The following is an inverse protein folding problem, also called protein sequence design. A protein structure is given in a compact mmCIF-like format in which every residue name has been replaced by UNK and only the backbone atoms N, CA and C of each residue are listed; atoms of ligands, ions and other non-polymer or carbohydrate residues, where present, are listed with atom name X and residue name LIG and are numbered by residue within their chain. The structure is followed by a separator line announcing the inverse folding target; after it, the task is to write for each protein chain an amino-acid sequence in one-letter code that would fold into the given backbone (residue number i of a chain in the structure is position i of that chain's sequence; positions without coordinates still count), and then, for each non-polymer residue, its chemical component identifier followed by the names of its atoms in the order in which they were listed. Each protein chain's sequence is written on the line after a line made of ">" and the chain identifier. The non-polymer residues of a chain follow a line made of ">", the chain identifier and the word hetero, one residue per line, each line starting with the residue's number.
data_IF_416350335396
#
_entry.id   IF_416350335396
#
_cell.length_a   1.000
_cell.length_b   1.000
_cell.length_c   1.000
_cell.angle_alpha   90.00
_cell.angle_beta   90.00
_cell.angle_gamma   90.00
#
_symmetry.space_group_name_H-M   'P 1'
#
loop_
_entity.id
_entity.type
_entity.pdbx_description
1 polymer ?
#
# COMPACT_ATOMS: atom_id res chain seq x y z
N UNK A 1 -34.59 24.19 84.97
CA UNK A 1 -34.58 22.30 85.56
C UNK A 1 -34.38 21.88 83.93
N UNK A 2 -33.90 21.25 84.29
CA UNK A 2 -32.66 20.23 83.10
C UNK A 2 -34.12 19.51 82.26
N UNK A 3 -33.43 19.44 80.66
CA UNK A 3 -33.98 17.89 80.44
C UNK A 3 -32.44 17.41 80.05
N UNK A 4 -32.37 16.01 79.89
CA UNK A 4 -31.60 15.15 79.80
C UNK A 4 -31.90 14.28 78.19
N UNK A 5 -30.60 13.34 77.57
CA UNK A 5 -31.11 13.32 76.44
C UNK A 5 -31.15 11.44 76.07
N UNK A 6 -32.02 11.04 74.72
CA UNK A 6 -31.57 9.81 73.99
C UNK A 6 -31.92 8.82 75.22
N UNK A 7 -32.18 7.63 73.84
CA UNK A 7 -31.81 7.17 72.94
C UNK A 7 -32.90 6.35 72.28
N UNK A 8 -32.84 5.25 70.93
CA UNK A 8 -33.56 4.12 70.47
C UNK A 8 -34.95 4.16 70.25
N UNK A 9 -35.35 3.51 68.53
CA UNK A 9 -34.73 2.76 67.92
C UNK A 9 -35.95 2.73 66.29
N UNK A 10 -35.38 2.47 65.42
CA UNK A 10 -35.86 2.85 63.86
C UNK A 10 -36.65 0.74 63.89
N UNK A 11 -37.74 0.20 63.68
CA UNK A 11 -37.60 -0.55 62.60
C UNK A 11 -39.39 -0.98 62.96
N UNK A 12 -40.12 -0.76 61.85
CA UNK A 12 -41.44 -1.02 61.29
C UNK A 12 -42.14 -0.14 60.66
N UNK A 13 -41.59 -0.27 59.41
CA UNK A 13 -42.97 0.73 58.23
C UNK A 13 -42.49 0.20 57.07
N UNK A 14 -42.48 -1.15 56.75
CA UNK A 14 -42.07 -1.75 55.25
C UNK A 14 -43.17 -3.17 55.30
N UNK A 15 -44.25 -2.78 55.70
CA UNK A 15 -45.25 -4.26 55.58
C UNK A 15 -46.79 -3.90 54.75
N UNK A 16 -46.54 -2.20 54.51
CA UNK A 16 -48.18 -2.12 53.93
C UNK A 16 -48.55 -1.56 52.08
N UNK A 17 -47.25 -2.12 51.67
CA UNK A 17 -47.22 -2.02 50.32
C UNK A 17 -47.14 -3.35 49.87
N UNK A 18 -47.70 -4.53 49.95
CA UNK A 18 -47.92 -5.60 48.94
C UNK A 18 -49.06 -6.44 48.69
N UNK A 19 -50.40 -5.67 48.70
CA UNK A 19 -51.41 -6.17 49.05
C UNK A 19 -52.53 -5.02 47.92
N UNK A 20 -52.38 -4.27 47.22
CA UNK A 20 -52.58 -3.60 45.99
C UNK A 20 -52.73 -4.23 44.48
N UNK A 21 -51.73 -5.54 44.51
CA UNK A 21 -51.24 -6.12 43.46
C UNK A 21 -51.96 -6.91 42.51
N UNK A 22 -53.49 -7.55 43.13
CA UNK A 22 -53.87 -8.58 42.86
C UNK A 22 -55.43 -8.54 42.34
N UNK A 23 -55.90 -7.58 41.80
CA UNK A 23 -57.03 -7.27 41.30
C UNK A 23 -56.88 -7.31 39.61
N UNK A 24 -57.36 -8.03 38.76
CA UNK A 24 -57.48 -9.00 37.56
C UNK A 24 -58.38 -7.07 36.76
N UNK A 25 -57.43 -6.14 35.88
CA UNK A 25 -58.74 -5.25 35.24
C UNK A 25 -59.03 -5.88 33.90
N UNK A 26 -60.14 -6.24 33.72
CA UNK A 26 -60.79 -6.57 32.55
C UNK A 26 -60.63 -5.14 31.58
N UNK A 27 -59.20 -4.93 30.52
CA UNK A 27 -58.88 -4.82 29.50
C UNK A 27 -59.72 -5.04 28.22
N UNK A 28 -60.79 -3.67 28.31
CA UNK A 28 -61.67 -3.58 26.78
C UNK A 28 -60.89 -3.45 25.75
N UNK A 29 -59.98 -4.25 24.84
CA UNK A 29 -59.58 -3.84 23.64
C UNK A 29 -60.30 -3.12 22.69
N UNK A 30 -60.29 -2.08 22.92
CA UNK A 30 -60.43 -0.89 21.88
C UNK A 30 -60.16 -1.28 20.37
N UNK A 31 -60.51 -1.82 19.31
CA UNK A 31 -60.02 -2.01 18.06
C UNK A 31 -59.83 -0.18 17.37
N UNK A 32 -57.95 -0.87 17.46
CA UNK A 32 -57.45 0.44 16.71
C UNK A 32 -57.53 0.27 14.91
N UNK A 33 -58.24 0.94 14.55
CA UNK A 33 -58.61 0.91 13.02
C UNK A 33 -56.97 1.03 12.97
N UNK A 34 -56.60 0.17 12.11
CA UNK A 34 -55.62 -0.41 11.43
C UNK A 34 -55.04 0.50 10.57
N UNK A 35 -54.19 1.26 11.09
CA UNK A 35 -52.54 2.40 10.66
C UNK A 35 -52.06 1.25 9.58
N UNK A 36 -52.56 1.14 8.37
CA UNK A 36 -52.18 0.20 7.05
C UNK A 36 -50.55 1.04 7.42
N UNK A 37 -49.84 0.95 7.80
CA UNK A 37 -48.12 0.44 7.68
C UNK A 37 -47.98 0.45 6.03
N UNK A 38 -47.57 1.62 5.14
CA UNK A 38 -46.67 1.83 4.10
C UNK A 38 -46.10 0.76 3.91
N UNK A 39 -46.09 -0.05 2.63
CA UNK A 39 -45.13 -1.68 2.83
C UNK A 39 -43.97 -0.99 3.01
N UNK A 40 -43.27 -1.41 3.81
CA UNK A 40 -41.74 -1.04 4.54
C UNK A 40 -40.94 -0.94 2.31
N UNK A 41 -40.69 0.19 2.26
CA UNK A 41 -39.84 0.04 1.15
C UNK A 41 -38.43 -0.34 1.35
N UNK A 42 -38.43 -1.51 1.33
CA UNK A 42 -36.62 -1.71 0.95
C UNK A 42 -35.85 -0.87 -0.45
N UNK A 43 -35.45 -0.15 0.19
CA UNK A 43 -34.48 0.78 -0.90
C UNK A 43 -33.57 -0.34 -1.26
N UNK A 44 -33.58 -0.26 -2.61
CA UNK A 44 -32.58 -1.25 -3.56
C UNK A 44 -31.21 -0.80 -2.52
N UNK A 45 -30.48 -1.58 -2.29
CA UNK A 45 -29.02 -1.25 -1.96
C UNK A 45 -28.19 -0.35 -2.93
N UNK A 46 -27.66 0.83 -1.97
CA UNK A 46 -26.98 1.92 -2.96
C UNK A 46 -25.62 1.58 -2.43
N UNK A 47 -25.13 0.87 -3.80
CA UNK A 47 -23.68 0.47 -3.52
C UNK A 47 -23.11 2.30 -4.10
N UNK A 48 -22.36 2.72 -3.21
CA UNK A 48 -21.95 4.22 -2.93
C UNK A 48 -20.12 3.64 -4.03
N UNK A 49 -20.28 4.18 -5.19
CA UNK A 49 -18.91 4.34 -5.46
C UNK A 49 -18.54 5.38 -5.44
N UNK A 50 -17.52 4.89 -4.34
CA UNK A 50 -16.51 6.20 -3.66
C UNK A 50 -15.86 6.71 -5.19
N UNK A 51 -16.34 7.96 -5.83
CA UNK A 51 -15.59 8.72 -6.56
C UNK A 51 -14.71 9.43 -5.93
N UNK A 52 -13.52 8.69 -6.06
CA UNK A 52 -12.21 9.05 -4.98
C UNK A 52 -11.11 8.35 -4.49
N UNK A 53 -10.76 7.38 -5.81
CA UNK A 53 -9.81 6.52 -5.47
C UNK A 53 -9.57 5.40 -6.68
N UNK A 54 -8.39 5.56 -7.48
CA UNK A 54 -8.29 4.52 -8.23
C UNK A 54 -8.15 3.13 -8.05
N UNK A 55 -8.94 2.02 -8.58
CA UNK A 55 -9.19 0.42 -8.29
C UNK A 55 -8.47 -0.23 -8.82
N UNK A 56 -6.97 0.24 -7.93
CA UNK A 56 -5.37 0.04 -8.76
C UNK A 56 -5.38 -1.57 -9.01
N UNK A 57 -6.04 -1.99 -7.55
CA UNK A 57 -5.92 -3.76 -7.70
C UNK A 57 -7.01 -4.37 -8.38
N UNK A 58 -7.68 -3.87 -8.55
CA UNK A 58 -8.66 -4.89 -10.18
C UNK A 58 -8.67 -4.14 -11.41
N UNK A 59 -8.18 -3.35 -11.57
CA UNK A 59 -8.10 -2.37 -12.80
C UNK A 59 -6.53 -1.77 -13.10
N UNK A 60 -6.38 -2.64 -14.45
CA UNK A 60 -5.62 -1.83 -14.82
C UNK A 60 -4.87 -0.46 -15.68
N UNK A 61 -6.21 0.24 -15.67
CA UNK A 61 -6.40 1.56 -15.90
C UNK A 61 -6.84 2.56 -15.12
N UNK A 62 -5.75 3.11 -14.48
CA UNK A 62 -6.37 4.38 -13.77
C UNK A 62 -6.40 5.79 -14.01
N UNK A 63 -6.83 6.29 -13.53
CA UNK A 63 -7.99 7.44 -14.20
C UNK A 63 -6.90 8.50 -13.37
N UNK A 64 -6.21 9.06 -12.25
CA UNK A 64 -5.56 9.94 -11.36
C UNK A 64 -4.06 9.56 -10.96
N UNK A 65 -3.47 10.56 -11.46
CA UNK A 65 -2.43 10.95 -10.71
C UNK A 65 -1.68 11.46 -9.32
N UNK A 66 -1.47 10.76 -8.17
CA UNK A 66 -1.93 11.40 -6.73
C UNK A 66 -0.80 11.56 -6.88
N UNK A 67 0.89 10.41 -6.27
CA UNK A 67 1.72 11.52 -5.58
C UNK A 67 2.70 12.29 -7.26
N UNK A 68 2.86 11.64 -7.68
CA UNK A 68 3.37 12.84 -9.28
C UNK A 68 3.23 14.17 -9.17
N UNK A 69 2.07 14.26 -8.98
CA UNK A 69 1.82 15.28 -9.67
C UNK A 69 1.66 16.18 -7.92
N UNK A 70 1.81 16.00 -7.07
CA UNK A 70 1.87 16.51 -5.79
C UNK A 70 0.07 16.58 -4.83
N UNK A 71 -0.35 16.78 -5.87
CA UNK A 71 -2.17 16.74 -5.71
C UNK A 71 -3.06 15.51 -6.69
N UNK A 72 -3.48 14.74 -6.61
CA UNK A 72 -4.44 14.38 -6.96
C UNK A 72 -5.07 14.78 -8.27
N UNK A 73 -4.90 14.17 -9.78
CA UNK A 73 -5.45 15.17 -10.35
C UNK A 73 -5.48 14.06 -11.69
N UNK A 74 -6.83 14.00 -12.29
CA UNK A 74 -6.86 13.32 -13.47
C UNK A 74 -5.97 13.46 -14.47
N UNK A 75 -5.82 12.07 -15.04
CA UNK A 75 -4.40 12.23 -16.10
C UNK A 75 -4.87 12.97 -16.97
N UNK A 76 -6.38 13.17 -17.51
CA UNK A 76 -6.89 14.08 -18.75
C UNK A 76 -6.28 15.45 -18.22
N UNK A 77 -6.09 16.04 -17.22
CA UNK A 77 -6.24 17.50 -16.68
C UNK A 77 -4.56 17.68 -16.36
N UNK A 78 -3.63 16.50 -16.26
CA UNK A 78 -2.35 16.51 -15.77
C UNK A 78 -1.57 17.11 -17.25
N UNK A 79 -1.25 18.66 -17.09
CA UNK A 79 -0.39 18.87 -18.64
C UNK A 79 1.15 18.32 -18.89
N UNK A 80 0.91 16.82 -18.02
CA UNK A 80 1.82 16.25 -18.97
C UNK A 80 1.80 15.09 -19.28
N UNK A 81 2.93 14.41 -19.97
CA UNK A 81 2.62 12.87 -20.60
C UNK A 81 3.20 12.24 -19.10
N UNK A 82 1.96 11.51 -18.73
CA UNK A 82 2.03 10.22 -17.41
C UNK A 82 1.92 8.78 -17.94
N UNK A 83 2.64 7.84 -17.48
CA UNK A 83 1.45 6.76 -17.40
C UNK A 83 1.68 6.61 -15.70
N UNK A 84 0.28 5.38 -15.66
CA UNK A 84 0.55 4.78 -14.69
C UNK A 84 0.77 3.48 -14.51
N UNK A 85 1.24 1.96 -14.05
CA UNK A 85 1.34 0.86 -13.85
C UNK A 85 0.99 0.34 -12.65
N UNK A 86 -0.45 -0.49 -12.65
CA UNK A 86 -1.63 -0.25 -11.36
C UNK A 86 -0.98 -1.43 -10.59
N UNK A 87 -1.12 -2.12 -9.30
CA UNK A 87 -0.96 -3.42 -8.84
C UNK A 87 -2.12 -4.47 -9.72
N UNK A 88 -2.65 -4.29 -10.45
CA UNK A 88 -3.05 -5.38 -10.82
C UNK A 88 -2.88 -5.36 -12.28
N UNK A 89 -1.65 -4.69 -12.97
CA UNK A 89 -1.23 -4.77 -14.20
C UNK A 89 0.26 -5.53 -14.01
N UNK A 90 0.96 -5.15 -12.82
CA UNK A 90 2.31 -5.62 -12.34
C UNK A 90 2.06 -7.22 -12.02
N UNK A 91 0.52 -7.56 -11.27
CA UNK A 91 0.50 -8.91 -10.75
C UNK A 91 0.16 -9.56 -12.06
N UNK A 92 -0.43 -9.24 -12.74
CA UNK A 92 -1.30 -9.91 -14.11
C UNK A 92 0.15 -10.34 -15.07
N UNK A 93 1.07 -9.71 -15.15
CA UNK A 93 2.54 -9.83 -16.28
C UNK A 93 3.53 -10.15 -15.43
N UNK A 94 3.08 -10.67 -13.61
CA UNK A 94 4.27 -11.77 -13.08
C UNK A 94 5.34 -10.72 -12.69
N UNK A 95 5.64 -9.00 -12.67
CA UNK A 95 6.46 -8.79 -12.97
C UNK A 95 7.28 -8.57 -11.76
N UNK A 96 8.84 -8.84 -11.76
CA UNK A 96 9.80 -9.66 -10.63
C UNK A 96 10.55 -8.39 -10.07
N UNK A 97 10.62 -7.53 -11.09
CA UNK A 97 11.55 -6.18 -10.67
C UNK A 97 11.09 -5.18 -11.53
N UNK A 98 11.55 -3.96 -10.88
CA UNK A 98 10.57 -2.36 -11.26
C UNK A 98 11.31 -2.12 -12.48
N UNK A 99 12.13 -3.03 -13.50
CA UNK A 99 12.39 -2.87 -14.45
C UNK A 99 11.35 -3.86 -15.50
N UNK A 100 10.95 -4.48 -15.06
CA UNK A 100 9.85 -5.66 -15.64
C UNK A 100 8.62 -4.78 -16.03
N UNK A 101 7.73 -3.89 -14.78
CA UNK A 101 7.29 -3.46 -14.60
C UNK A 101 7.28 -1.86 -15.26
N UNK A 102 8.00 -1.65 -15.34
CA UNK A 102 8.36 -0.04 -16.86
C UNK A 102 8.76 -0.52 -18.42
N UNK A 103 8.60 -1.81 -18.37
CA UNK A 103 9.56 -2.27 -19.56
C UNK A 103 8.14 -2.50 -20.79
N UNK A 104 6.65 -1.85 -20.90
CA UNK A 104 5.35 -1.86 -21.07
C UNK A 104 4.72 -0.12 -21.16
N UNK A 105 5.98 0.57 -20.47
CA UNK A 105 5.78 1.76 -20.82
C UNK A 105 6.44 2.30 -21.68
N UNK A 106 5.26 3.89 -22.10
CA UNK A 106 6.41 4.47 -23.69
C UNK A 106 6.92 5.19 -23.46
N UNK A 107 8.44 5.37 -24.01
CA UNK A 107 8.98 6.13 -23.62
C UNK A 107 9.71 5.92 -22.33
N UNK A 108 9.74 4.90 -22.04
CA UNK A 108 10.89 4.49 -21.18
C UNK A 108 11.48 3.53 -21.58
N UNK A 109 12.96 3.77 -21.22
CA UNK A 109 13.85 1.90 -21.89
C UNK A 109 14.17 1.30 -20.21
N UNK A 110 13.43 0.45 -20.05
CA UNK A 110 14.30 -0.26 -18.45
C UNK A 110 15.34 -1.09 -18.84
N UNK A 111 16.27 -2.09 -18.04
CA UNK A 111 16.91 -3.41 -18.19
C UNK A 111 18.30 -3.06 -19.57
N UNK A 112 18.67 -1.54 -20.09
CA UNK A 112 19.40 -1.29 -20.52
C UNK A 112 20.92 -2.35 -20.23
N UNK A 113 20.79 -2.35 -19.58
CA UNK A 113 22.34 -3.72 -19.51
C UNK A 113 21.96 -5.22 -19.08
N UNK A 114 21.08 -5.48 -19.01
CA UNK A 114 20.90 -6.89 -19.87
C UNK A 114 21.06 -7.42 -18.18
N UNK A 115 21.92 -8.59 -18.54
CA UNK A 115 22.28 -9.07 -17.14
C UNK A 115 22.89 -8.63 -15.92
N UNK A 116 23.33 -7.13 -16.26
CA UNK A 116 23.87 -6.52 -14.89
C UNK A 116 22.84 -6.94 -13.64
N UNK A 117 22.59 -7.19 -12.93
CA UNK A 117 21.38 -7.51 -12.02
C UNK A 117 21.74 -6.63 -10.66
N UNK A 118 23.24 -5.88 -10.43
CA UNK A 118 23.54 -4.82 -9.11
C UNK A 118 22.42 -3.63 -8.87
N UNK A 119 21.83 -3.39 -9.97
CA UNK A 119 21.03 -2.00 -9.65
C UNK A 119 19.85 -2.26 -10.73
N UNK A 120 18.66 -1.57 -11.05
CA UNK A 120 17.71 -1.33 -12.07
C UNK A 120 18.23 0.16 -12.42
N UNK A 121 17.80 -0.26 -13.68
CA UNK A 121 18.52 0.63 -14.51
C UNK A 121 17.43 1.72 -15.87
N UNK A 122 16.62 2.76 -15.24
CA UNK A 122 15.69 3.09 -16.07
C UNK A 122 16.19 4.54 -17.00
N UNK A 123 15.57 4.54 -18.08
CA UNK A 123 15.43 5.72 -18.72
C UNK A 123 14.55 6.04 -19.01
N UNK A 124 14.42 7.61 -19.39
CA UNK A 124 13.07 8.23 -19.73
C UNK A 124 13.42 9.10 -20.91
N UNK A 125 12.61 8.94 -22.11
CA UNK A 125 13.29 9.79 -23.61
C UNK A 125 14.95 9.57 -23.67
N UNK A 126 15.30 8.59 -23.42
CA UNK A 126 16.92 8.21 -23.70
C UNK A 126 17.63 9.25 -22.64
N UNK A 127 17.40 9.51 -21.30
CA UNK A 127 17.75 10.31 -20.35
C UNK A 127 17.69 8.97 -19.00
N UNK A 128 18.42 9.33 -17.73
CA UNK A 128 18.64 8.25 -16.71
C UNK A 128 17.40 8.87 -15.65
N UNK A 129 16.44 8.16 -15.32
CA UNK A 129 15.30 8.44 -14.69
C UNK A 129 15.77 8.78 -13.37
N UNK A 130 14.98 10.10 -13.07
CA UNK A 130 15.32 10.28 -11.25
C UNK A 130 13.62 9.61 -10.57
N UNK A 131 14.05 8.61 -9.92
CA UNK A 131 13.37 7.92 -9.07
C UNK A 131 12.70 8.70 -7.32
N UNK A 132 11.80 8.14 -7.12
CA UNK A 132 10.83 8.61 -5.90
C UNK A 132 10.04 7.25 -5.49
N UNK A 133 9.76 7.33 -4.09
CA UNK A 133 9.02 6.66 -3.37
C UNK A 133 7.88 7.45 -2.56
N UNK A 134 6.90 7.23 -2.91
CA UNK A 134 6.14 8.29 -2.15
C UNK A 134 6.30 9.66 -2.07
N UNK A 135 6.76 10.21 -3.35
CA UNK A 135 7.44 11.28 -3.35
C UNK A 135 8.71 11.99 -2.88
N UNK A 136 9.40 10.98 -2.12
CA UNK A 136 10.91 11.28 -1.74
C UNK A 136 11.85 10.47 -2.12
N UNK A 137 12.95 11.06 -2.91
CA UNK A 137 14.17 10.83 -3.76
C UNK A 137 14.72 9.39 -2.77
N UNK A 138 14.68 8.41 -3.89
CA UNK A 138 15.15 7.53 -3.82
C UNK A 138 16.90 7.27 -3.76
N UNK A 139 17.21 8.56 -4.31
CA UNK A 139 18.62 8.84 -4.80
C UNK A 139 19.08 8.45 -6.05
N UNK A 140 19.91 8.28 -6.59
CA UNK A 140 20.64 8.33 -8.43
C UNK A 140 20.74 6.85 -8.42
N UNK A 141 21.13 6.89 -10.44
CA UNK A 141 21.23 5.81 -10.85
C UNK A 141 21.91 3.99 -10.20
N UNK A 142 22.33 3.98 -9.12
CA UNK A 142 22.81 3.21 -8.42
C UNK A 142 22.29 2.59 -7.11
N UNK A 143 21.04 3.05 -7.11
CA UNK A 143 20.11 2.90 -5.89
C UNK A 143 20.15 1.27 -5.72
N UNK A 144 19.62 1.10 -4.42
CA UNK A 144 18.99 -0.28 -3.98
C UNK A 144 18.14 -0.85 -4.62
N UNK A 145 18.00 -2.15 -5.37
CA UNK A 145 16.95 -2.50 -5.97
C UNK A 145 15.73 -2.63 -5.24
N UNK A 146 14.45 -2.12 -5.61
CA UNK A 146 13.20 -2.10 -4.68
C UNK A 146 12.60 -2.96 -5.07
N UNK A 147 11.74 -3.62 -4.08
CA UNK A 147 10.56 -5.07 -4.06
C UNK A 147 9.47 -4.45 -4.87
N UNK A 148 8.72 -5.09 -6.09
CA UNK A 148 7.44 -4.57 -6.75
C UNK A 148 6.30 -4.75 -6.06
N UNK A 149 6.45 -5.73 -4.77
CA UNK A 149 5.47 -6.03 -4.09
C UNK A 149 5.10 -5.58 -3.19
N UNK A 150 6.33 -4.26 -3.00
CA UNK A 150 5.91 -3.01 -2.09
C UNK A 150 5.26 -1.98 -2.16
N UNK A 151 4.68 -2.00 -4.13
CA UNK A 151 4.31 -0.98 -4.46
C UNK A 151 2.58 -1.10 -4.79
N UNK A 152 2.16 -0.04 -4.65
CA UNK A 152 0.05 -0.25 -5.12
C UNK A 152 0.33 0.20 -6.80
N UNK A 153 1.33 1.13 -6.94
CA UNK A 153 1.21 1.46 -8.23
C UNK A 153 2.70 2.30 -8.67
N UNK A 154 3.09 2.13 -10.11
CA UNK A 154 4.26 2.83 -10.47
C UNK A 154 4.30 4.51 -10.94
N UNK A 155 4.48 5.26 -10.86
CA UNK A 155 3.54 6.52 -11.89
C UNK A 155 5.22 6.81 -12.75
N UNK A 156 4.98 7.20 -13.99
CA UNK A 156 5.73 7.31 -14.87
C UNK A 156 5.51 8.95 -15.12
N UNK A 157 6.62 9.88 -15.06
CA UNK A 157 6.29 11.33 -15.67
C UNK A 157 6.93 11.44 -16.50
N UNK A 158 6.73 11.68 -17.92
CA UNK A 158 8.17 12.27 -19.05
C UNK A 158 8.45 13.54 -19.44
N UNK A 159 9.49 13.95 -18.93
CA UNK A 159 10.56 15.56 -18.86
C UNK A 159 10.27 15.48 -18.05
N UNK A 160 11.39 16.89 -17.72
CA UNK A 160 11.79 18.10 -16.56
C UNK A 160 9.98 17.99 -15.55
N UNK A 161 10.65 17.90 -14.52
CA UNK A 161 9.27 18.41 -13.25
C UNK A 161 10.46 18.32 -12.23
N UNK A 162 11.14 18.93 -12.03
CA UNK A 162 12.28 19.55 -10.89
C UNK A 162 11.37 20.97 -10.55
N UNK A 163 10.42 21.43 -11.03
CA UNK A 163 9.50 22.31 -10.04
C UNK A 163 8.58 21.99 -9.06
N UNK A 164 8.11 20.30 -9.50
CA UNK A 164 7.84 19.66 -8.35
C UNK A 164 8.72 19.01 -7.46
N UNK A 165 9.58 18.17 -7.90
CA UNK A 165 10.22 17.16 -7.49
C UNK A 165 12.03 17.79 -6.87
N UNK A 166 11.96 18.47 -7.10
CA UNK A 166 13.44 19.25 -6.68
C UNK A 166 14.56 19.08 -7.80
N UNK A 167 16.16 18.66 -7.53
CA UNK A 167 16.76 18.25 -8.43
C UNK A 167 16.25 16.85 -9.03
N UNK A 168 16.14 17.13 -10.19
CA UNK A 168 15.26 16.42 -11.55
C UNK A 168 16.29 15.74 -12.74
N UNK A 169 16.53 14.28 -13.07
CA UNK A 169 16.47 14.41 -14.86
C UNK A 169 15.80 14.91 -15.70
N UNK A 170 16.14 15.54 -17.08
CA UNK A 170 15.26 15.89 -17.96
C UNK A 170 14.47 14.98 -18.43
N UNK A 171 15.01 13.70 -18.17
CA UNK A 171 14.18 12.53 -18.82
C UNK A 171 12.83 12.54 -18.06
N UNK A 172 13.08 12.85 -17.19
CA UNK A 172 11.75 12.72 -16.21
C UNK A 172 11.88 12.08 -14.97
N UNK A 173 10.86 11.55 -14.33
CA UNK A 173 10.76 11.02 -13.27
C UNK A 173 9.99 9.29 -12.98
N UNK A 174 10.26 8.29 -11.76
CA UNK A 174 9.46 7.43 -12.31
C UNK A 174 9.21 7.16 -10.28
N UNK A 175 7.95 7.26 -9.96
CA UNK A 175 7.37 7.47 -8.53
C UNK A 175 6.81 6.20 -7.94
N UNK A 176 7.41 5.17 -7.06
CA UNK A 176 6.52 3.77 -6.45
C UNK A 176 5.56 4.77 -5.57
N UNK A 177 4.23 3.95 -5.66
CA UNK A 177 3.59 4.34 -4.40
C UNK A 177 3.44 2.97 -3.65
N UNK A 178 3.84 3.47 -1.85
CA UNK A 178 3.65 1.69 -1.53
C UNK A 178 2.30 1.71 -0.99
N UNK A 179 2.20 0.38 -0.98
CA UNK A 179 1.11 -0.23 -0.65
C UNK A 179 0.40 0.58 0.76
N UNK A 180 -0.36 0.45 1.29
CA UNK A 180 -1.13 1.43 2.30
C UNK A 180 -2.30 0.13 2.84
N UNK A 181 -2.46 0.32 4.14
CA UNK A 181 -3.94 -0.55 4.65
C UNK A 181 -5.27 0.57 3.60
N UNK A 182 -6.10 -0.62 3.15
CA UNK A 182 -6.91 -0.17 2.44
C UNK A 182 -8.30 0.22 3.10
N UNK A 183 -8.75 -0.39 4.59
CA UNK A 183 -9.73 -0.66 5.59
C UNK A 183 -10.83 -1.62 4.65
N UNK A 184 -10.22 -2.20 3.51
CA UNK A 184 -10.70 -3.54 3.49
C UNK A 184 -10.38 -4.68 3.67
N UNK A 185 -11.26 -5.97 3.74
CA UNK A 185 -10.58 -7.06 4.18
C UNK A 185 -10.67 -7.97 3.08
N UNK A 186 -8.93 -8.51 2.70
CA UNK A 186 -8.72 -9.33 2.34
C UNK A 186 -7.16 -9.96 2.63
N UNK A 187 -7.29 -11.40 1.93
CA UNK A 187 -6.34 -11.99 2.53
C UNK A 187 -5.74 -12.85 1.51
N UNK A 188 -4.24 -12.75 0.72
CA UNK A 188 -3.79 -13.61 -0.46
C UNK A 188 -2.27 -14.03 0.36
N UNK A 189 -2.30 -15.38 -0.22
CA UNK A 189 -0.79 -16.08 -0.40
C UNK A 189 -0.55 -16.88 -1.61
N UNK A 190 0.32 -16.80 -1.67
CA UNK A 190 1.21 -17.11 -2.64
C UNK A 190 2.10 -17.83 -2.74
N UNK A 191 2.84 -18.83 -4.16
CA UNK A 191 3.99 -19.19 -4.44
C UNK A 191 4.13 -19.88 -5.86
N UNK A 192 5.35 -19.74 -6.18
CA UNK A 192 5.99 -19.45 -7.44
C UNK A 192 7.24 -20.45 -7.65
N UNK A 193 7.27 -21.21 -8.04
CA UNK A 193 8.37 -22.28 -8.45
C UNK A 193 8.90 -21.91 -10.02
N UNK A 194 9.96 -21.83 -10.62
CA UNK A 194 10.16 -21.45 -12.22
C UNK A 194 11.81 -22.03 -12.84
N UNK A 195 12.23 -21.37 -13.57
CA UNK A 195 13.25 -21.51 -14.20
C UNK A 195 14.36 -20.95 -12.90
N UNK A 196 15.78 -21.24 -13.16
CA UNK A 196 16.90 -21.36 -12.58
C UNK A 196 17.02 -21.33 -10.81
N UNK A 197 16.25 -22.97 -10.79
CA UNK A 197 15.99 -23.31 -9.15
C UNK A 197 14.96 -22.23 -8.80
N UNK A 198 13.93 -21.26 -8.95
CA UNK A 198 13.23 -20.33 -8.25
C UNK A 198 12.56 -21.12 -7.27
N UNK A 199 12.15 -20.86 -6.13
CA UNK A 199 11.16 -20.86 -5.13
C UNK A 199 10.82 -19.76 -4.38
N UNK A 200 9.71 -19.16 -4.54
CA UNK A 200 8.66 -18.01 -3.86
C UNK A 200 7.54 -18.31 -2.99
N UNK A 201 7.88 -17.85 -2.03
CA UNK A 201 6.51 -17.55 -1.35
C UNK A 201 6.15 -16.50 -0.54
N UNK A 202 4.76 -15.93 -0.74
CA UNK A 202 4.38 -14.73 -0.45
C UNK A 202 2.81 -14.48 0.26
N UNK A 203 2.89 -13.50 0.77
CA UNK A 203 1.54 -12.90 1.43
C UNK A 203 1.04 -11.59 1.43
N UNK A 204 -0.07 -11.32 1.32
CA UNK A 204 -0.25 -10.07 1.38
C UNK A 204 -2.03 -9.97 2.03
N UNK A 205 -1.95 -9.31 3.61
CA UNK A 205 -3.41 -9.73 4.28
C UNK A 205 -3.22 -8.36 4.61
N UNK A 206 -4.44 -7.57 4.76
CA UNK A 206 -5.25 -6.66 4.85
C UNK A 206 -6.60 -6.82 5.47
N UNK A 207 -6.62 -5.73 7.14
CA UNK A 207 -7.66 -5.81 7.90
C UNK A 207 -8.04 -4.49 8.81
N UNK A 208 -9.05 -4.56 9.12
CA UNK A 208 -9.88 -3.25 9.72
C UNK A 208 -9.60 -3.51 11.50
N UNK A 209 -8.70 -3.36 12.12
CA UNK A 209 -8.41 -3.11 13.89
C UNK A 209 -9.84 -2.65 14.59
N UNK A 210 -10.58 -1.69 14.20
CA UNK A 210 -11.06 -1.38 15.16
C UNK A 210 -13.14 -1.31 14.78
N UNK A 211 -14.22 -1.65 15.38
CA UNK A 211 -15.41 -1.58 14.67
C UNK A 211 -15.71 -0.56 13.79
N UNK A 212 -15.36 0.23 14.30
CA UNK A 212 -15.67 2.52 13.57
C UNK A 212 -14.70 1.74 12.35
N UNK A 213 -13.73 1.24 11.58
CA UNK A 213 -13.21 1.38 10.69
C UNK A 213 -11.76 2.54 10.58
N UNK A 214 -11.79 3.15 11.48
CA UNK A 214 -10.91 4.48 12.23
C UNK A 214 -9.23 3.92 11.92
N UNK A 215 -9.14 2.34 12.26
CA UNK A 215 -7.65 1.91 12.35
C UNK A 215 -7.93 0.13 11.40
N UNK A 216 -6.83 0.69 10.01
CA UNK A 216 -6.16 -0.64 9.97
C UNK A 216 -5.32 -0.86 9.55
N UNK A 217 -4.71 -2.18 9.35
CA UNK A 217 -3.42 -2.59 8.92
C UNK A 217 -3.34 -3.16 7.98
N UNK A 218 -2.10 -3.71 7.15
CA UNK A 218 -1.77 -4.16 6.35
C UNK A 218 -0.53 -4.91 6.59
N UNK A 219 0.20 -5.89 6.37
CA UNK A 219 1.30 -7.12 6.01
C UNK A 219 1.23 -7.83 4.96
N UNK A 220 2.93 -7.52 4.47
CA UNK A 220 2.98 -8.21 3.20
C UNK A 220 4.55 -8.43 3.00
N UNK A 221 4.60 -9.62 2.87
CA UNK A 221 6.07 -10.38 2.81
C UNK A 221 6.10 -11.43 1.45
N UNK A 222 7.45 -11.91 1.14
CA UNK A 222 8.27 -12.77 -0.05
C UNK A 222 9.23 -13.11 0.38
N UNK A 223 9.74 -14.26 0.70
CA UNK A 223 10.76 -15.12 0.45
C UNK A 223 10.90 -15.70 -0.76
N UNK A 224 11.98 -15.79 -1.37
CA UNK A 224 13.04 -15.92 -2.56
C UNK A 224 13.99 -16.55 -2.37
N UNK A 225 14.03 -17.91 -2.64
CA UNK A 225 15.65 -18.37 -3.09
C UNK A 225 15.84 -18.95 -4.44
N UNK A 226 16.25 -18.80 -5.19
CA UNK A 226 16.59 -18.50 -6.85
C UNK A 226 18.32 -18.24 -7.29
N UNK A 227 18.60 -18.54 -8.46
CA UNK A 227 19.29 -18.59 -8.98
C UNK A 227 19.36 -17.30 -10.29
N UNK A 228 20.09 -17.11 -11.21
CA UNK A 228 20.06 -16.62 -12.54
C UNK A 228 20.21 -17.49 -13.66
N UNK A 229 20.10 -17.08 -14.93
CA UNK A 229 20.29 -17.55 -16.17
C UNK A 229 22.20 -17.92 -16.22
N UNK A 230 23.02 -17.15 -15.32
CA UNK A 230 24.41 -17.60 -15.24
C UNK A 230 24.96 -18.21 -14.20
N UNK A 231 26.08 -18.72 -14.71
CA UNK A 231 26.70 -20.08 -13.35
C UNK A 231 27.18 -19.21 -12.23
N UNK A 232 27.05 -19.94 -11.18
CA UNK A 232 27.30 -19.46 -9.51
C UNK A 232 26.19 -18.16 -9.05
N UNK A 233 25.29 -17.69 -9.88
CA UNK A 233 24.31 -16.60 -9.26
C UNK A 233 23.34 -17.13 -8.49
N UNK A 234 23.66 -16.49 -7.39
CA UNK A 234 22.58 -16.23 -6.19
C UNK A 234 21.39 -15.14 -6.43
N UNK A 235 20.32 -15.14 -6.17
CA UNK A 235 19.18 -14.50 -6.03
C UNK A 235 18.16 -14.29 -4.67
N UNK A 236 18.79 -14.71 -4.34
CA UNK A 236 17.76 -14.63 -2.81
C UNK A 236 17.62 -13.23 -1.76
N UNK A 237 16.18 -13.42 -1.72
CA UNK A 237 15.53 -12.27 -1.12
C UNK A 237 14.65 -12.62 0.04
N UNK A 238 14.56 -11.90 1.02
CA UNK A 238 13.59 -11.81 1.75
C UNK A 238 13.08 -9.71 2.32
N UNK A 239 11.67 -9.99 2.08
CA UNK A 239 11.00 -8.79 1.95
C UNK A 239 9.67 -8.74 2.82
N UNK A 240 10.02 -7.85 3.81
CA UNK A 240 8.78 -7.94 4.36
C UNK A 240 8.08 -6.37 5.06
N UNK A 241 6.75 -6.20 4.56
CA UNK A 241 6.33 -5.20 5.12
C UNK A 241 5.03 -5.09 5.68
N UNK A 242 4.72 -4.00 6.78
CA UNK A 242 4.21 -3.65 7.57
C UNK A 242 3.31 -2.28 7.39
N UNK A 243 2.38 -2.11 7.60
CA UNK A 243 1.74 -0.80 7.53
C UNK A 243 0.02 -0.48 8.55
N UNK A 244 0.18 0.71 9.03
CA UNK A 244 -0.91 1.02 9.99
C UNK A 244 -1.45 2.25 9.57
N UNK A 245 -2.56 2.41 9.29
CA UNK A 245 -3.46 3.69 8.95
C UNK A 245 -4.26 3.79 9.62
N UNK A 246 -4.14 5.35 10.88
CA UNK A 246 -5.17 5.57 11.68
C UNK A 246 -5.99 6.63 10.91
N UNK A 247 -7.35 6.74 10.49
CA UNK A 247 -8.29 7.79 10.09
C UNK A 247 -9.45 8.09 11.01
N UNK A 248 -9.12 8.66 12.00
CA UNK A 248 -10.57 9.10 12.61
C UNK A 248 -11.72 9.61 12.36
N UNK A 249 -11.26 10.29 11.36
CA UNK A 249 -12.12 10.77 10.42
C UNK A 249 -11.99 10.80 8.93
N UNK A 250 -12.81 11.79 8.22
CA UNK A 250 -13.07 11.89 6.77
C UNK A 250 -11.73 12.92 6.90
N UNK A 251 -11.20 13.81 7.52
CA UNK A 251 -10.69 14.88 7.10
C UNK A 251 -9.17 14.50 7.63
N UNK A 252 -8.76 13.66 8.29
CA UNK A 252 -7.34 13.09 8.91
C UNK A 252 -7.21 11.58 8.38
N UNK A 253 -6.30 11.22 7.92
CA UNK A 253 -5.28 10.22 8.08
C UNK A 253 -3.84 10.01 7.84
N UNK A 254 -3.76 9.26 8.87
CA UNK A 254 -1.96 9.14 9.32
C UNK A 254 -1.78 7.58 9.00
N UNK A 255 -0.44 7.20 8.15
CA UNK A 255 0.16 6.04 7.87
C UNK A 255 1.34 6.00 8.63
N UNK A 256 1.73 4.96 9.02
CA UNK A 256 3.10 4.53 9.09
C UNK A 256 2.94 2.86 8.76
N UNK A 257 4.01 3.15 7.74
CA UNK A 257 4.85 2.00 7.20
C UNK A 257 6.27 1.57 7.47
N UNK A 258 6.27 0.43 7.35
CA UNK A 258 7.77 -0.28 7.61
C UNK A 258 7.81 -1.29 6.83
N UNK A 259 9.34 -1.23 6.42
CA UNK A 259 9.82 -2.96 5.50
C UNK A 259 10.88 -2.46 5.80
N UNK A 260 11.23 -3.26 5.78
CA UNK A 260 12.58 -4.92 5.66
C UNK A 260 13.04 -5.36 4.17
N UNK A 261 13.93 -5.46 3.46
CA UNK A 261 14.39 -5.98 3.01
C UNK A 261 15.64 -6.27 2.75
N UNK A 262 16.48 -7.46 2.58
CA UNK A 262 17.35 -8.58 2.70
C UNK A 262 17.51 -9.17 1.70
N UNK A 263 18.70 -8.93 1.06
CA UNK A 263 19.03 -9.64 0.07
C UNK A 263 20.28 -10.17 -0.63
N UNK A 264 20.52 -11.11 -0.91
CA UNK A 264 22.07 -12.01 -0.49
C UNK A 264 22.11 -12.14 -2.28
N UNK A 265 22.91 -11.47 -3.06
CA UNK A 265 23.44 -11.93 -4.63
C UNK A 265 24.55 -12.19 -5.23
N UNK A 266 25.03 -12.86 -5.76
CA UNK A 266 25.68 -13.31 -6.75
C UNK A 266 25.55 -12.05 -7.95
N UNK A 267 26.15 -11.30 -7.93
CA UNK A 267 25.67 -10.71 -9.45
C UNK A 267 26.38 -10.89 -10.60
N UNK A 268 26.07 -10.63 -11.71
CA UNK A 268 26.75 -10.52 -12.95
C UNK A 268 26.96 -8.96 -13.24
N UNK A 269 28.41 -8.35 -13.71
CA UNK A 269 28.20 -7.35 -13.54
C UNK A 269 29.72 -6.87 -14.99
N UNK A 270 29.70 -5.84 -15.39
CA UNK A 270 30.90 -5.35 -16.16
C UNK A 270 30.23 -5.78 -17.75
N UNK A 271 29.47 -6.64 -18.05
CA UNK A 271 29.30 -6.60 -19.58
C UNK A 271 30.19 -7.78 -20.39
N UNK A 272 30.24 -7.90 -21.49
CA UNK A 272 30.72 -9.11 -22.36
C UNK A 272 31.51 -8.60 -22.74
N UNK A 273 32.98 -8.33 -23.09
CA UNK A 273 34.28 -8.16 -24.13
C UNK A 273 33.24 -8.31 -25.44
N UNK A 274 33.45 -7.15 -26.24
CA UNK A 274 33.07 -6.91 -27.65
C UNK A 274 33.74 -8.26 -28.56
N UNK A 275 33.36 -8.56 -29.19
CA UNK A 275 34.08 -9.43 -31.02
C UNK A 275 34.15 -11.19 -30.42
N UNK A 276 33.27 -11.33 -28.90
CA UNK A 276 33.36 -12.66 -28.76
C UNK A 276 31.67 -13.11 -28.44
N UNK A 277 31.79 -14.55 -29.02
CA UNK A 277 30.49 -15.19 -28.67
C UNK A 277 30.96 -16.08 -27.49
N UNK A 278 29.83 -15.85 -26.30
CA UNK A 278 29.97 -16.22 -24.94
C UNK A 278 28.10 -17.06 -24.99
N UNK A 279 28.64 -17.95 -24.12
CA UNK A 279 27.49 -18.64 -23.67
C UNK A 279 26.75 -17.84 -22.55
N UNK A 280 25.09 -17.53 -22.68
CA UNK A 280 24.65 -17.35 -21.76
C UNK A 280 24.67 -17.27 -20.05
N UNK A 281 25.44 -18.78 -19.96
CA UNK A 281 26.05 -19.10 -18.63
C UNK A 281 26.92 -18.62 -17.63
N UNK A 282 27.67 -17.55 -18.80
CA UNK A 282 29.18 -17.57 -18.65
C UNK A 282 29.28 -15.99 -17.75
N UNK A 283 30.11 -17.07 -16.62
CA UNK A 283 30.21 -15.83 -14.59
C UNK A 283 31.58 -15.65 -15.38
N UNK A 284 31.96 -14.04 -15.35
CA UNK A 284 33.46 -13.75 -15.38
C UNK A 284 33.96 -13.19 -14.00
N UNK A 285 32.66 -12.99 -12.75
CA UNK A 285 33.26 -13.24 -11.72
C UNK A 285 34.46 -13.81 -10.96
N UNK A 286 34.88 -13.91 -9.82
CA UNK A 286 35.75 -14.97 -8.87
C UNK A 286 34.11 -15.35 -7.59
N UNK A 287 33.42 -16.44 -7.92
CA UNK A 287 32.53 -16.34 -6.90
C UNK A 287 32.07 -16.64 -5.79
N UNK A 288 33.44 -16.86 -4.81
CA UNK A 288 33.99 -16.57 -3.50
C UNK A 288 33.83 -15.27 -3.22
N UNK A 289 34.41 -14.31 -4.05
CA UNK A 289 34.45 -13.04 -3.82
C UNK A 289 33.87 -11.68 -4.91
N UNK A 290 32.44 -12.54 -4.90
CA UNK A 290 31.72 -11.34 -5.88
C UNK A 290 30.73 -11.48 -5.45
N UNK A 291 30.19 -11.16 -4.53
CA UNK A 291 29.02 -10.91 -3.93
C UNK A 291 27.93 -9.17 -3.65
N UNK A 292 27.19 -9.38 -3.46
CA UNK A 292 26.43 -8.12 -3.33
C UNK A 292 25.21 -8.01 -2.51
N UNK A 293 25.47 -8.25 -1.16
CA UNK A 293 24.89 -8.04 -0.14
C UNK A 293 23.76 -6.73 -0.01
N UNK A 294 22.39 -6.78 0.94
CA UNK A 294 21.97 -5.43 0.82
C UNK A 294 20.74 -6.07 1.83
N UNK A 295 20.90 -5.36 3.06
CA UNK A 295 19.86 -5.19 4.19
C UNK A 295 19.90 -3.59 4.48
N UNK A 296 17.98 -3.41 4.74
CA UNK A 296 17.75 -2.14 4.59
C UNK A 296 15.98 -2.30 5.44
N UNK A 297 16.40 -1.47 5.97
CA UNK A 297 15.10 -0.96 6.52
C UNK A 297 14.41 0.31 6.36
N UNK A 298 13.04 0.58 6.64
CA UNK A 298 12.89 1.92 5.98
C UNK A 298 11.67 1.99 7.42
N UNK A 299 11.28 3.57 7.62
CA UNK A 299 10.45 3.51 8.15
C UNK A 299 9.82 4.93 7.49
N UNK A 300 8.31 4.73 6.78
CA UNK A 300 7.31 5.89 6.40
C UNK A 300 6.72 6.50 7.44
N UNK A 301 6.29 7.72 7.09
CA UNK A 301 4.72 8.15 7.80
C UNK A 301 4.55 9.08 6.92
N UNK A 302 3.34 8.62 6.17
CA UNK A 302 2.35 9.72 5.74
C UNK A 302 1.22 9.71 6.41
N UNK A 303 1.37 12.00 6.28
CA UNK A 303 0.12 11.91 6.96
C UNK A 303 -0.67 13.09 6.03
N UNK A 304 -2.05 13.53 6.46
CA UNK A 304 -3.07 14.17 5.66
C UNK A 304 -3.86 14.64 6.46
N UNK A 305 -4.12 15.93 6.48
CA UNK A 305 -5.33 16.66 6.66
C UNK A 305 -6.02 17.73 6.43
N UNK A 306 -7.12 17.61 6.34
CA UNK A 306 -7.96 18.87 5.60
C UNK A 306 -8.59 19.75 6.63
N UNK A 307 -8.56 21.14 6.66
CA UNK A 307 -8.61 21.91 7.53
C UNK A 307 -10.12 22.50 6.88
N UNK A 308 -10.65 22.13 5.85
CA UNK A 308 -11.54 22.82 5.24
C UNK A 308 -11.77 24.10 4.53
N UNK A 309 -12.71 24.32 3.56
CA UNK A 309 -12.61 26.14 2.95
C UNK A 309 -11.19 25.46 1.76
N UNK A 310 -11.10 24.36 0.89
CA UNK A 310 -9.98 23.88 0.42
C UNK A 310 -8.35 24.08 0.96
N UNK A 311 -8.63 23.92 1.56
CA UNK A 311 -6.92 23.79 2.47
C UNK A 311 -6.67 22.76 3.10
N UNK A 312 -5.72 21.67 2.34
CA UNK A 312 -5.35 20.31 3.00
C UNK A 312 -4.08 20.51 3.32
N UNK A 313 -3.11 20.00 4.58
CA UNK A 313 -1.84 19.88 4.38
C UNK A 313 -1.88 18.24 4.23
N UNK A 314 -0.49 17.89 3.86
CA UNK A 314 0.21 16.93 3.19
C UNK A 314 1.73 16.67 4.05
N UNK A 315 1.99 15.55 4.67
CA UNK A 315 3.13 15.47 5.04
C UNK A 315 4.00 13.82 4.44
N UNK A 316 4.74 14.18 3.74
CA UNK A 316 5.65 12.54 3.79
C UNK A 316 7.17 12.66 4.56
N UNK A 317 7.26 11.54 5.93
CA UNK A 317 8.20 11.36 6.31
C UNK A 317 9.29 10.20 5.99
N UNK A 318 10.62 9.70 5.44
CA UNK A 318 11.09 8.76 5.32
C UNK A 318 12.24 8.86 5.50
#
# INVERSE_FOLDING_TARGET
>A
MTPRNACHARSALLSCCAVIALMPVAASAQDSAATRLSPIIRLPEITLYAYGGDDDANSIVARELAVGGKVATSILDTPASVSVITQAEIERRDARTLEDVLQYSAGTIADYYGTDDRNDYYQIRGFDASTYRDGITLGGLRGIREEPLAYERVEVIRGANSTLFGPADPGGSINFVTKRPRAERFSEVFGTVGSDSRKEYGFDFDDVLTPDATLSWRMTGKLQDSSREYDFSRDDETFLMGGLTWQPSDVTSVSLIVDYLDRDATPNSGGYPRGGSYDRSVFLGEPDFNYLNVERTTVNVIAEHDFGEGLTLRSNLR
#
